data_IF_163667117899
#
_entry.id   IF_163667117899
#
_cell.length_a   1.000
_cell.length_b   1.000
_cell.length_c   1.000
_cell.angle_alpha   90.00
_cell.angle_beta   90.00
_cell.angle_gamma   90.00
#
_symmetry.space_group_name_H-M   'P 1'
#
loop_
_entity.id
_entity.type
_entity.pdbx_description
1 polymer ?
#
# COMPACT_ATOMS: atom_id res chain seq x y z
N UNK A 1 -11.55 -21.96 62.78
CA UNK A 1 -10.08 -22.24 62.49
C UNK A 1 -10.18 -21.68 61.24
N UNK A 2 -9.85 -20.14 60.70
CA UNK A 2 -9.41 -19.73 59.78
C UNK A 2 -7.99 -20.37 59.22
N UNK A 3 -7.70 -20.39 57.85
CA UNK A 3 -6.69 -20.57 57.21
C UNK A 3 -6.62 -21.39 55.93
N UNK A 4 -7.29 -20.99 54.68
CA UNK A 4 -7.56 -21.36 53.73
C UNK A 4 -5.82 -20.89 53.19
N UNK A 5 -4.54 -21.56 53.12
CA UNK A 5 -3.52 -20.89 52.56
C UNK A 5 -3.53 -20.93 50.95
N UNK A 6 -4.27 -20.02 50.30
CA UNK A 6 -4.60 -20.07 48.93
C UNK A 6 -3.13 -19.04 48.56
N UNK A 7 -1.77 -19.57 48.18
CA UNK A 7 -0.89 -19.10 47.45
C UNK A 7 -1.23 -18.72 46.24
N UNK A 8 -1.20 -17.31 46.16
CA UNK A 8 -1.42 -16.84 44.87
C UNK A 8 0.43 -16.51 44.84
N UNK A 9 0.40 -17.17 44.07
CA UNK A 9 1.86 -17.91 43.21
C UNK A 9 1.29 -16.88 41.75
N UNK A 10 1.93 -16.16 41.10
CA UNK A 10 1.37 -15.92 40.01
C UNK A 10 1.43 -16.75 38.88
N UNK A 11 0.36 -16.37 38.16
CA UNK A 11 -0.30 -17.44 37.19
C UNK A 11 0.55 -15.76 35.96
N UNK A 12 1.33 -16.48 35.72
CA UNK A 12 2.20 -15.92 34.16
C UNK A 12 2.85 -17.59 33.94
N UNK A 13 1.70 -17.75 32.45
CA UNK A 13 2.07 -18.74 31.99
C UNK A 13 1.05 -20.30 31.40
N UNK A 14 0.01 -19.49 31.38
CA UNK A 14 -1.48 -20.53 31.20
C UNK A 14 -1.16 -20.56 29.46
N UNK A 15 -0.12 -21.66 29.30
CA UNK A 15 -0.59 -22.72 27.92
C UNK A 15 -1.92 -23.50 28.06
N UNK A 16 -2.47 -23.32 27.87
CA UNK A 16 -3.67 -24.28 27.48
C UNK A 16 -4.33 -23.21 25.74
N UNK A 17 -4.09 -23.82 24.81
CA UNK A 17 -4.31 -23.77 23.42
C UNK A 17 -4.51 -25.06 23.03
N UNK A 18 -6.00 -25.13 23.35
CA UNK A 18 -7.02 -26.28 22.92
C UNK A 18 -7.42 -25.70 22.47
N UNK A 19 -7.32 -26.28 21.11
CA UNK A 19 -8.06 -26.18 19.59
C UNK A 19 -9.15 -25.66 19.17
N UNK A 20 -8.96 -24.52 18.28
CA UNK A 20 -10.05 -24.38 17.15
C UNK A 20 -9.59 -23.41 16.19
N UNK A 21 -8.92 -23.92 14.91
CA UNK A 21 -8.48 -23.34 13.44
C UNK A 21 -8.32 -22.16 13.19
N UNK A 22 -7.38 -21.25 12.69
CA UNK A 22 -6.54 -21.02 11.77
C UNK A 22 -7.57 -19.90 11.89
N UNK A 23 -6.82 -18.17 12.84
CA UNK A 23 -7.50 -17.24 12.45
C UNK A 23 -5.44 -16.57 12.32
N UNK A 24 -5.47 -16.29 11.11
CA UNK A 24 -4.15 -15.95 10.12
C UNK A 24 -4.07 -14.62 11.57
N UNK A 25 -1.88 -14.26 11.30
CA UNK A 25 -1.26 -13.49 11.87
C UNK A 25 -1.61 -12.57 12.46
N UNK A 26 -0.84 -13.15 14.39
CA UNK A 26 -0.25 -12.51 14.85
C UNK A 26 0.52 -11.70 14.61
N UNK A 27 0.49 -10.18 13.97
CA UNK A 27 1.58 -9.23 14.64
C UNK A 27 0.27 -8.24 14.02
N UNK A 28 0.03 -7.29 15.21
CA UNK A 28 -0.75 -6.02 15.58
C UNK A 28 0.35 -5.44 16.13
N UNK A 29 1.21 -4.73 15.34
CA UNK A 29 1.69 -3.68 16.10
C UNK A 29 1.10 -1.99 15.47
N UNK A 30 1.64 -1.13 16.33
CA UNK A 30 1.09 0.28 16.06
C UNK A 30 0.80 0.93 14.75
N UNK A 31 0.28 0.84 14.20
CA UNK A 31 -0.10 2.43 13.11
C UNK A 31 0.77 2.47 11.77
N UNK A 32 1.74 1.29 11.55
CA UNK A 32 2.59 1.39 10.44
C UNK A 32 2.09 1.16 9.22
N UNK A 33 1.19 0.43 8.63
CA UNK A 33 0.41 -0.13 7.51
C UNK A 33 0.10 0.69 6.24
N UNK A 34 -0.25 2.28 7.41
CA UNK A 34 -1.32 3.07 6.03
C UNK A 34 -0.17 4.13 5.64
N UNK A 35 0.84 4.64 6.77
CA UNK A 35 2.33 5.29 6.33
C UNK A 35 2.89 5.00 5.19
N UNK A 36 3.26 3.66 5.30
CA UNK A 36 4.47 2.81 4.63
C UNK A 36 3.30 2.38 2.97
N UNK A 37 2.18 2.53 2.84
CA UNK A 37 1.47 2.62 1.68
C UNK A 37 1.43 4.33 0.77
N UNK A 38 1.88 5.46 1.76
CA UNK A 38 1.39 6.69 1.62
C UNK A 38 2.70 7.04 0.49
N UNK A 39 3.59 6.86 1.47
CA UNK A 39 5.14 6.82 0.79
C UNK A 39 5.46 6.32 -0.20
N UNK A 40 5.13 4.87 -0.26
CA UNK A 40 5.14 4.05 -1.34
C UNK A 40 4.35 4.73 -3.14
N UNK A 41 3.67 5.04 -2.58
CA UNK A 41 2.84 5.99 -3.70
C UNK A 41 3.51 6.88 -3.91
N UNK A 42 3.74 7.75 -2.87
CA UNK A 42 4.33 9.21 -3.24
C UNK A 42 5.96 9.09 -3.43
N UNK A 43 6.37 7.89 -3.81
CA UNK A 43 8.09 7.22 -4.62
C UNK A 43 7.47 6.94 -6.07
N UNK A 44 6.13 6.33 -6.15
CA UNK A 44 5.66 5.90 -7.31
C UNK A 44 5.56 6.96 -8.38
N UNK A 45 4.55 8.02 -7.78
CA UNK A 45 3.97 8.93 -8.85
C UNK A 45 5.60 9.99 -8.50
N UNK A 46 6.58 10.24 -8.04
CA UNK A 46 8.07 10.73 -8.30
C UNK A 46 8.36 9.66 -9.53
N UNK A 47 9.31 8.62 -9.43
CA UNK A 47 9.78 7.53 -10.73
C UNK A 47 8.87 8.03 -11.89
N UNK A 48 7.59 7.32 -11.57
CA UNK A 48 6.74 8.14 -13.12
C UNK A 48 6.79 9.14 -13.46
N UNK A 49 6.97 10.44 -12.43
CA UNK A 49 6.86 11.63 -13.06
C UNK A 49 7.77 11.91 -13.85
N UNK A 50 9.30 11.18 -12.95
CA UNK A 50 10.50 11.47 -13.65
C UNK A 50 11.04 11.08 -14.80
N UNK A 51 10.07 10.08 -15.05
CA UNK A 51 10.94 8.84 -16.22
C UNK A 51 9.30 8.74 -17.38
N UNK A 52 7.88 9.96 -17.22
CA UNK A 52 6.88 10.02 -17.72
C UNK A 52 7.48 10.41 -19.88
N UNK A 53 8.79 11.32 -19.79
CA UNK A 53 9.15 11.94 -20.66
C UNK A 53 10.02 10.71 -21.73
N UNK A 54 10.58 9.69 -21.28
CA UNK A 54 11.10 8.37 -21.36
C UNK A 54 9.90 7.15 -22.03
N UNK A 55 9.36 7.41 -21.81
CA UNK A 55 7.85 6.71 -22.15
C UNK A 55 7.03 6.78 -23.46
N UNK A 56 7.76 7.96 -24.13
CA UNK A 56 7.38 8.08 -25.32
C UNK A 56 5.94 8.31 -25.51
N UNK A 57 4.99 8.46 -24.57
CA UNK A 57 3.62 8.59 -24.77
C UNK A 57 3.05 9.36 -25.69
N UNK A 58 1.93 8.95 -26.54
CA UNK A 58 1.46 9.93 -27.26
C UNK A 58 0.71 10.83 -26.18
N UNK A 59 0.39 12.36 -27.14
CA UNK A 59 0.12 13.38 -26.05
C UNK A 59 -1.03 13.21 -25.47
N UNK A 60 -2.64 12.75 -26.23
CA UNK A 60 -3.38 12.01 -24.88
C UNK A 60 -3.43 11.54 -23.47
N UNK A 61 -2.42 10.44 -24.23
CA UNK A 61 -1.51 9.41 -22.98
C UNK A 61 -1.18 10.23 -21.82
N UNK A 62 -0.13 11.05 -22.53
CA UNK A 62 0.58 12.06 -21.76
C UNK A 62 -0.55 12.89 -20.90
N UNK A 63 -1.09 13.71 -21.53
CA UNK A 63 -2.27 14.44 -20.72
C UNK A 63 -3.02 14.08 -19.44
N UNK A 64 -3.47 12.69 -19.92
CA UNK A 64 -4.11 12.01 -19.44
C UNK A 64 -3.46 11.27 -17.50
N UNK A 65 -2.21 11.14 -17.91
CA UNK A 65 -1.06 11.18 -16.91
C UNK A 65 -0.54 11.59 -16.16
N UNK A 66 -0.44 12.82 -16.45
CA UNK A 66 -0.56 13.68 -15.81
C UNK A 66 -1.47 14.16 -14.61
N UNK A 67 -2.71 14.56 -15.41
CA UNK A 67 -3.95 14.39 -14.70
C UNK A 67 -3.86 13.80 -13.12
N UNK A 68 -3.72 12.21 -13.80
CA UNK A 68 -3.93 11.18 -12.34
C UNK A 68 -2.78 11.69 -11.91
N UNK A 69 -1.43 11.77 -12.11
CA UNK A 69 -0.30 12.59 -11.03
C UNK A 69 -0.77 13.33 -10.13
N UNK A 70 -1.28 14.78 -10.71
CA UNK A 70 -2.18 15.81 -9.64
C UNK A 70 -3.13 14.92 -9.24
N UNK A 71 -4.28 14.23 -9.43
CA UNK A 71 -5.46 13.93 -8.66
C UNK A 71 -4.66 12.67 -7.79
N UNK A 72 -3.72 12.11 -7.58
CA UNK A 72 -3.04 11.26 -6.79
C UNK A 72 -1.97 11.79 -5.87
N UNK A 73 -1.45 12.81 -6.29
CA UNK A 73 -0.59 13.77 -5.65
C UNK A 73 -1.70 14.91 -4.60
N UNK A 74 -2.80 15.69 -4.88
CA UNK A 74 -4.04 15.92 -4.39
C UNK A 74 -4.53 14.86 -2.90
N UNK A 75 -4.58 13.54 -3.11
CA UNK A 75 -5.12 12.76 -2.27
C UNK A 75 -4.05 12.29 -1.45
N UNK A 76 -2.85 12.50 -1.85
CA UNK A 76 -1.70 12.14 -0.80
C UNK A 76 -1.61 13.08 -0.03
N UNK A 77 -1.94 14.43 -0.44
CA UNK A 77 -1.61 15.79 0.65
C UNK A 77 -2.91 15.86 1.33
N UNK A 78 -4.19 15.25 0.97
CA UNK A 78 -5.60 15.12 2.25
C UNK A 78 -5.23 14.97 3.11
N UNK A 79 -6.03 15.47 4.38
CA UNK A 79 -6.11 14.99 5.47
C UNK A 79 -6.98 14.00 5.50
N UNK A 80 -7.76 13.48 4.81
CA UNK A 80 -8.37 12.40 4.60
C UNK A 80 -8.87 11.74 3.17
N UNK A 81 -7.30 11.21 2.69
CA UNK A 81 -7.39 10.41 1.43
C UNK A 81 -8.54 9.42 0.90
N UNK A 82 -9.26 9.78 0.06
CA UNK A 82 -10.03 8.68 -0.77
C UNK A 82 -9.89 7.85 -1.26
N UNK A 83 -9.52 6.46 -0.99
CA UNK A 83 -8.73 4.98 -1.26
C UNK A 83 -9.33 4.70 -2.22
N UNK A 84 -10.98 4.82 -2.75
CA UNK A 84 -11.43 4.67 -4.19
C UNK A 84 -10.48 5.75 -5.56
N UNK A 85 -10.15 7.07 -5.07
CA UNK A 85 -9.86 7.81 -5.96
C UNK A 85 -8.45 7.82 -6.30
N UNK A 86 -8.06 7.20 -5.45
CA UNK A 86 -6.86 6.78 -4.91
C UNK A 86 -6.17 5.10 -5.96
N UNK A 87 -7.38 4.26 -5.69
CA UNK A 87 -6.99 2.93 -6.54
C UNK A 87 -7.39 2.93 -8.09
N UNK A 88 -8.17 3.79 -8.32
CA UNK A 88 -8.83 4.42 -9.49
C UNK A 88 -7.50 4.78 -10.25
N UNK A 89 -7.11 5.90 -9.69
CA UNK A 89 -6.07 7.06 -10.73
C UNK A 89 -4.67 5.67 -10.83
N UNK A 90 -4.41 5.20 -9.37
CA UNK A 90 -3.29 4.00 -9.99
C UNK A 90 -3.69 2.94 -11.16
N UNK A 91 -5.02 2.38 -11.08
CA UNK A 91 -5.28 2.16 -11.96
C UNK A 91 -5.43 2.52 -13.81
N UNK A 92 -5.50 3.50 -13.58
CA UNK A 92 -5.39 4.66 -14.93
C UNK A 92 -3.96 4.78 -15.25
N UNK A 93 -3.17 5.34 -14.20
CA UNK A 93 -1.71 4.80 -14.46
C UNK A 93 -1.32 3.67 -15.08
N UNK A 94 -1.65 2.05 -14.50
CA UNK A 94 -1.34 1.21 -14.98
C UNK A 94 -1.68 0.95 -16.31
N UNK A 95 -2.88 0.98 -16.78
CA UNK A 95 -3.26 0.69 -17.99
C UNK A 95 -2.55 1.73 -18.73
N UNK A 96 -2.36 2.98 -19.05
CA UNK A 96 -1.49 3.94 -19.16
C UNK A 96 0.40 3.32 -20.24
N UNK A 97 0.72 2.96 -19.00
CA UNK A 97 1.89 1.60 -18.71
C UNK A 97 1.82 0.29 -19.78
N UNK A 98 0.88 -0.12 -18.89
CA UNK A 98 0.79 -1.66 -20.46
C UNK A 98 0.25 -0.96 -21.50
N UNK A 99 -0.21 0.32 -21.83
CA UNK A 99 -0.16 0.64 -23.61
C UNK A 99 1.45 0.46 -23.91
N UNK A 100 2.11 1.03 -23.11
CA UNK A 100 3.66 1.08 -23.44
C UNK A 100 4.00 0.36 -23.92
N UNK A 101 4.15 -0.53 -24.97
CA UNK A 101 4.83 -1.80 -25.42
C UNK A 101 6.19 -1.38 -25.67
N UNK A 102 7.42 -2.37 -24.95
CA UNK A 102 8.70 -2.74 -25.68
C UNK A 102 9.52 -1.55 -24.23
N UNK A 103 9.06 -1.02 -23.86
CA UNK A 103 9.52 0.00 -22.93
C UNK A 103 10.01 -0.47 -21.48
N UNK A 104 11.44 -0.82 -20.99
CA UNK A 104 12.01 -1.61 -19.87
C UNK A 104 11.78 -0.40 -18.87
N UNK A 105 11.44 1.25 -19.16
CA UNK A 105 11.06 1.95 -18.03
C UNK A 105 9.70 1.65 -17.45
N UNK A 106 8.43 1.21 -18.51
CA UNK A 106 7.40 1.25 -18.13
C UNK A 106 7.05 -0.53 -17.51
N UNK A 107 8.05 -1.06 -17.94
CA UNK A 107 8.03 -2.59 -17.16
C UNK A 107 8.62 -2.39 -15.73
N UNK A 108 9.76 -1.43 -15.39
CA UNK A 108 10.37 -0.90 -13.83
C UNK A 108 9.01 -0.42 -13.54
N UNK A 109 8.40 0.59 -13.81
CA UNK A 109 7.21 0.98 -13.46
C UNK A 109 6.34 0.19 -12.81
N UNK A 110 6.07 -0.73 -13.87
CA UNK A 110 4.56 -1.57 -13.62
C UNK A 110 4.90 -2.43 -12.64
N UNK A 111 6.32 -3.26 -12.37
CA UNK A 111 7.00 -3.91 -11.20
C UNK A 111 7.17 -3.11 -9.99
N UNK A 112 7.23 -1.74 -9.55
CA UNK A 112 7.12 -0.88 -8.36
C UNK A 112 5.52 -0.72 -8.47
N UNK A 113 4.63 -0.29 -8.75
CA UNK A 113 2.80 -0.36 -9.17
C UNK A 113 2.51 -1.60 -8.46
N UNK A 114 3.05 -3.04 -8.75
CA UNK A 114 2.19 -4.33 -8.30
C UNK A 114 2.95 -4.41 -6.69
N UNK A 115 3.96 -3.51 -5.92
CA UNK A 115 4.07 -3.87 -4.76
C UNK A 115 3.08 -2.74 -4.14
N UNK A 116 2.71 -2.23 -4.83
CA UNK A 116 1.80 -0.98 -4.28
C UNK A 116 0.11 -1.31 -3.68
N UNK A 117 -0.24 -1.75 -5.56
CA UNK A 117 -1.90 -2.63 -5.57
C UNK A 117 -1.85 -4.12 -4.68
N UNK A 118 -1.15 -4.72 -4.55
CA UNK A 118 -1.62 -5.96 -4.21
C UNK A 118 -1.57 -6.48 -2.55
#
# INVERSE_FOLDING_TARGET
>A
MVSENTQIGNMIGSNFVQGSQVYGNVIAGPGRSLENSRESISKFLMEFKGNIKDLNLSSEAEAEAEAEILTLEAQMQSPKPKASIIREGLSSIRSILEGVAGSIVATGLLKMLATIIV
#
